data_IF_518503638745
#
_entry.id   IF_518503638745
#
_cell.length_a   1.000
_cell.length_b   1.000
_cell.length_c   1.000
_cell.angle_alpha   90.00
_cell.angle_beta   90.00
_cell.angle_gamma   90.00
#
_symmetry.space_group_name_H-M   'P 1'
#
loop_
_entity.id
_entity.type
_entity.pdbx_description
1 polymer ?
#
# COMPACT_ATOMS: atom_id res chain seq x y z
N UNK A 1 60.24 -7.90 -49.64
CA UNK A 1 59.19 -7.10 -49.99
C UNK A 1 57.93 -7.36 -49.28
N UNK A 2 57.65 -6.25 -48.65
CA UNK A 2 55.91 -6.57 -47.56
C UNK A 2 55.33 -5.79 -47.85
N UNK A 3 54.26 -5.85 -49.00
CA UNK A 3 52.91 -4.56 -49.04
C UNK A 3 52.15 -4.75 -48.08
N UNK A 4 51.83 -3.77 -46.74
CA UNK A 4 50.71 -3.85 -46.17
C UNK A 4 49.24 -3.15 -46.94
N UNK A 5 48.49 -4.34 -46.57
CA UNK A 5 46.83 -3.70 -47.24
C UNK A 5 46.63 -1.91 -46.94
N UNK A 6 47.01 -0.84 -47.58
CA UNK A 6 46.42 0.06 -47.08
C UNK A 6 44.81 -0.18 -46.81
N UNK A 7 44.20 0.32 -45.43
CA UNK A 7 42.98 0.07 -45.14
C UNK A 7 42.25 1.60 -45.52
N UNK A 8 41.41 1.76 -46.35
CA UNK A 8 40.48 3.09 -46.70
C UNK A 8 39.33 2.79 -45.46
N UNK A 9 39.93 3.96 -44.78
CA UNK A 9 39.22 4.64 -44.07
C UNK A 9 38.00 5.26 -44.77
N UNK A 10 36.52 4.73 -44.98
CA UNK A 10 35.76 5.75 -45.42
C UNK A 10 35.25 6.89 -44.99
N UNK A 11 35.38 8.22 -45.05
CA UNK A 11 35.05 9.25 -44.03
C UNK A 11 33.45 9.34 -44.06
N UNK A 12 33.19 9.47 -43.52
CA UNK A 12 31.81 9.76 -43.09
C UNK A 12 31.62 11.53 -43.69
N UNK A 13 30.06 11.70 -44.36
CA UNK A 13 29.97 13.06 -44.94
C UNK A 13 28.88 13.71 -43.92
N UNK A 14 29.38 15.11 -43.47
CA UNK A 14 28.41 15.70 -42.78
C UNK A 14 26.62 15.34 -43.15
N UNK A 15 26.64 15.18 -44.67
CA UNK A 15 24.85 15.06 -44.84
C UNK A 15 24.17 13.54 -44.16
N UNK A 16 25.31 12.32 -43.95
CA UNK A 16 25.21 10.79 -43.59
C UNK A 16 25.02 11.01 -42.11
N UNK A 17 25.71 12.22 -41.88
CA UNK A 17 25.26 12.35 -39.89
C UNK A 17 23.91 13.33 -39.72
N UNK A 18 23.79 14.01 -40.91
CA UNK A 18 22.78 14.84 -40.35
C UNK A 18 21.49 14.20 -40.55
N UNK A 19 21.60 13.21 -41.52
CA UNK A 19 20.30 12.12 -41.72
C UNK A 19 20.01 11.32 -40.67
N UNK A 20 21.18 10.85 -40.06
CA UNK A 20 20.88 9.63 -38.72
C UNK A 20 20.36 10.56 -37.95
N UNK A 21 20.88 11.65 -37.51
CA UNK A 21 20.41 12.25 -36.48
C UNK A 21 18.83 12.64 -36.41
N UNK A 22 18.55 12.93 -37.54
CA UNK A 22 17.00 13.65 -37.81
C UNK A 22 16.21 12.24 -37.77
N UNK A 23 16.47 11.03 -38.55
CA UNK A 23 15.93 9.97 -38.01
C UNK A 23 15.53 9.41 -36.58
N UNK A 24 16.75 9.46 -35.78
CA UNK A 24 16.77 9.61 -34.91
C UNK A 24 15.93 10.21 -33.59
N UNK A 25 15.65 12.08 -33.74
CA UNK A 25 14.98 12.57 -33.21
C UNK A 25 13.49 12.25 -33.83
N UNK A 26 12.95 11.69 -34.78
CA UNK A 26 11.65 11.48 -35.32
C UNK A 26 11.10 10.31 -34.71
N UNK A 27 12.42 9.58 -34.52
CA UNK A 27 11.92 7.95 -33.88
C UNK A 27 11.64 8.20 -32.28
N UNK A 28 12.54 8.73 -31.68
CA UNK A 28 12.42 9.34 -30.40
C UNK A 28 11.11 10.13 -30.19
N UNK A 29 10.80 11.19 -31.16
CA UNK A 29 9.25 12.41 -31.06
C UNK A 29 8.23 11.32 -30.67
N UNK A 30 8.33 10.48 -31.67
CA UNK A 30 6.95 9.56 -32.14
C UNK A 30 6.84 8.34 -30.42
N UNK A 31 8.12 8.23 -30.29
CA UNK A 31 8.32 6.94 -28.66
C UNK A 31 7.89 7.53 -27.39
N UNK A 32 8.58 9.19 -27.28
CA UNK A 32 8.34 9.48 -26.12
C UNK A 32 6.52 9.79 -25.26
N UNK A 33 5.37 10.13 -26.43
CA UNK A 33 4.47 9.70 -25.68
C UNK A 33 3.63 8.47 -25.52
N UNK A 34 4.04 7.84 -25.84
CA UNK A 34 3.64 6.02 -26.26
C UNK A 34 4.19 5.38 -25.13
N UNK A 35 5.39 5.96 -24.90
CA UNK A 35 6.25 5.08 -23.77
C UNK A 35 5.46 5.62 -22.18
N UNK A 36 4.86 7.10 -21.83
CA UNK A 36 4.35 7.46 -21.08
C UNK A 36 2.76 6.66 -20.76
N UNK A 37 2.07 6.53 -22.11
CA UNK A 37 1.39 5.59 -21.88
C UNK A 37 1.43 4.05 -21.64
N UNK A 38 2.57 3.76 -21.99
CA UNK A 38 2.42 2.45 -21.44
C UNK A 38 2.80 2.47 -19.80
N UNK A 39 4.01 3.51 -19.87
CA UNK A 39 4.23 3.60 -17.89
C UNK A 39 2.71 3.82 -17.36
N UNK A 40 2.06 4.43 -17.57
CA UNK A 40 1.11 4.98 -16.55
C UNK A 40 -0.02 3.69 -16.74
N UNK A 41 -0.26 2.87 -17.81
CA UNK A 41 -0.86 1.66 -17.67
C UNK A 41 -0.19 0.88 -16.37
N UNK A 42 0.98 0.78 -17.04
CA UNK A 42 1.62 -0.18 -15.77
C UNK A 42 1.79 -0.50 -14.50
N UNK A 43 1.76 0.97 -14.36
CA UNK A 43 1.22 1.71 -12.97
C UNK A 43 0.16 1.47 -12.74
N UNK A 44 -1.55 1.37 -13.60
CA UNK A 44 -2.33 0.49 -13.21
C UNK A 44 -2.57 -0.40 -12.62
N UNK A 45 -1.61 -1.35 -13.97
CA UNK A 45 -1.53 -2.75 -13.64
C UNK A 45 -0.84 -3.00 -12.06
N UNK A 46 0.19 -2.22 -11.90
CA UNK A 46 0.54 -2.63 -10.61
C UNK A 46 -0.66 -2.64 -9.49
N UNK A 47 -1.13 -1.11 -9.65
CA UNK A 47 -2.51 -0.93 -8.27
C UNK A 47 -3.24 -1.93 -9.03
N UNK A 48 -4.03 -2.63 -9.63
CA UNK A 48 -4.76 -3.83 -9.91
C UNK A 48 -4.20 -5.06 -9.04
N UNK A 49 -2.92 -5.21 -9.83
CA UNK A 49 -2.19 -6.50 -8.93
C UNK A 49 -2.10 -6.25 -7.34
N UNK A 50 -1.75 -5.25 -6.77
CA UNK A 50 -1.72 -5.18 -5.33
C UNK A 50 -3.18 -4.96 -4.62
N UNK A 51 -4.21 -4.69 -5.19
CA UNK A 51 -5.10 -4.52 -4.74
C UNK A 51 -5.88 -6.40 -5.05
N UNK A 52 -4.97 -6.90 -5.38
CA UNK A 52 -5.78 -8.42 -5.69
C UNK A 52 -4.77 -9.36 -4.47
N UNK A 53 -3.48 -8.54 -4.38
CA UNK A 53 -2.79 -9.46 -3.13
C UNK A 53 -3.10 -9.09 -1.92
N UNK A 54 -3.80 -7.26 -1.65
CA UNK A 54 -4.98 -7.38 -0.11
C UNK A 54 -5.96 -8.23 -0.10
N UNK A 55 -6.65 -8.46 -0.81
CA UNK A 55 -7.70 -9.55 -1.01
C UNK A 55 -7.61 -10.32 -1.11
N UNK A 56 -6.45 -11.11 -1.71
CA UNK A 56 -6.54 -12.75 -1.17
C UNK A 56 -5.51 -12.73 0.37
N UNK A 57 -4.74 -11.64 0.20
CA UNK A 57 -4.49 -11.62 2.46
C UNK A 57 -5.06 -11.31 2.95
N UNK A 58 -6.67 -10.63 2.56
CA UNK A 58 -7.81 -10.67 3.30
C UNK A 58 -8.52 -12.15 3.56
N UNK A 59 -8.51 -13.05 2.41
CA UNK A 59 -9.21 -14.49 2.46
C UNK A 59 -8.22 -15.18 3.36
N UNK A 60 -7.16 -15.22 3.09
CA UNK A 60 -6.15 -16.09 3.93
C UNK A 60 -6.33 -15.66 5.88
N UNK A 61 -6.78 -14.24 5.80
CA UNK A 61 -7.04 -13.86 7.31
C UNK A 61 -7.92 -14.49 7.37
N UNK A 62 -9.17 -14.63 6.60
CA UNK A 62 -10.43 -15.06 7.30
C UNK A 62 -10.55 -16.43 7.45
N UNK A 63 -9.52 -17.44 6.42
CA UNK A 63 -9.73 -18.60 6.21
C UNK A 63 -8.93 -19.08 7.86
N UNK A 64 -7.84 -18.42 8.22
CA UNK A 64 -7.27 -18.92 9.69
C UNK A 64 -8.02 -18.38 11.11
N UNK A 65 -8.73 -16.74 11.05
CA UNK A 65 -8.79 -16.51 12.03
C UNK A 65 -10.98 -16.42 12.30
N UNK A 66 -11.07 -17.18 11.07
CA UNK A 66 -13.13 -17.14 10.85
C UNK A 66 -13.33 -15.71 10.52
N UNK A 67 -12.93 -15.06 10.74
CA UNK A 67 -13.45 -13.13 10.38
C UNK A 67 -12.72 -12.40 9.43
N UNK A 68 -13.17 -11.62 9.13
CA UNK A 68 -12.54 -10.65 8.32
C UNK A 68 -11.67 -9.80 9.07
N UNK A 69 -10.59 -9.75 8.75
CA UNK A 69 -9.64 -8.62 9.40
C UNK A 69 -10.72 -7.21 10.24
N UNK A 70 -10.64 -7.05 11.18
CA UNK A 70 -10.96 -5.42 11.82
C UNK A 70 -10.56 -4.06 11.72
N UNK A 71 -11.08 -3.26 10.87
CA UNK A 71 -10.38 -2.02 10.19
C UNK A 71 -9.65 -1.21 11.34
N UNK A 72 -9.77 -1.40 12.35
CA UNK A 72 -9.30 -0.94 13.40
C UNK A 72 -9.15 -1.85 15.07
N UNK A 73 -7.89 -2.15 14.96
CA UNK A 73 -7.72 -3.35 16.17
C UNK A 73 -8.81 -3.13 17.22
N UNK A 74 -9.36 -3.82 17.66
CA UNK A 74 -10.26 -3.99 19.17
C UNK A 74 -9.08 -3.72 19.77
N UNK A 75 -9.41 -2.84 20.92
CA UNK A 75 -8.78 -2.46 22.22
C UNK A 75 -10.25 -3.01 23.25
N UNK A 76 -9.76 -3.64 24.04
CA UNK A 76 -10.93 -3.68 25.33
C UNK A 76 -10.97 -2.45 26.50
N UNK A 77 -9.82 -2.08 26.41
CA UNK A 77 -10.18 -0.91 26.96
C UNK A 77 -10.89 0.66 26.45
N UNK A 78 -11.87 0.55 27.53
CA UNK A 78 -12.58 1.97 26.88
C UNK A 78 -12.14 3.36 27.37
N UNK A 79 -11.51 4.13 26.48
CA UNK A 79 -10.95 5.35 26.25
C UNK A 79 -12.15 6.66 26.00
N UNK A 80 -13.14 6.54 26.80
CA UNK A 80 -14.28 7.11 26.75
C UNK A 80 -15.21 6.99 25.65
N UNK A 81 -15.80 5.89 25.47
CA UNK A 81 -16.22 5.47 24.21
C UNK A 81 -16.01 5.00 22.68
N UNK A 82 -14.43 4.92 22.49
CA UNK A 82 -13.16 4.41 21.96
C UNK A 82 -12.46 3.32 22.56
N UNK A 83 -13.15 2.20 21.17
CA UNK A 83 -12.23 1.15 20.97
C UNK A 83 -11.20 1.57 20.30
N UNK A 84 -9.56 1.75 20.42
CA UNK A 84 -8.74 2.48 19.66
C UNK A 84 -7.63 1.50 20.16
N UNK A 85 -6.54 1.99 19.12
CA UNK A 85 -4.81 2.15 18.78
C UNK A 85 -3.95 1.14 19.43
N UNK A 86 -4.66 0.06 19.52
CA UNK A 86 -3.81 -1.41 19.41
C UNK A 86 -3.36 -2.07 17.63
N UNK A 87 -3.94 -0.94 16.56
CA UNK A 87 -3.96 -1.71 15.37
C UNK A 87 -4.58 -1.36 13.99
N UNK A 88 -4.40 -1.57 13.00
CA UNK A 88 -5.25 -1.56 12.13
C UNK A 88 -5.53 -2.73 11.21
N UNK A 89 -6.29 -2.80 9.93
CA UNK A 89 -6.75 -4.11 9.01
C UNK A 89 -4.95 -4.58 8.47
N UNK A 90 -4.54 -3.01 8.46
CA UNK A 90 -2.91 -3.46 7.65
C UNK A 90 -1.79 -4.47 8.60
N UNK A 91 -2.05 -4.06 9.64
CA UNK A 91 -1.16 -5.04 10.92
C UNK A 91 -1.29 -6.43 10.70
N UNK A 92 -3.02 -7.06 10.78
CA UNK A 92 -3.74 -8.06 10.54
C UNK A 92 -3.40 -9.10 9.72
N UNK A 93 -3.32 -7.96 8.11
CA UNK A 93 -2.89 -8.91 7.11
C UNK A 93 -1.91 -8.96 6.58
N UNK A 94 -1.00 -8.46 7.32
CA UNK A 94 0.83 -8.59 7.59
C UNK A 94 1.12 -9.72 6.90
N UNK A 95 1.49 -10.81 7.71
CA UNK A 95 1.81 -12.39 7.75
C UNK A 95 1.26 -12.97 5.97
N UNK A 96 0.26 -12.61 5.23
CA UNK A 96 -0.31 -12.73 4.19
C UNK A 96 -0.08 -12.19 3.14
N UNK A 97 0.70 -11.13 3.24
CA UNK A 97 1.00 -9.96 1.99
C UNK A 97 2.30 -10.31 2.05
N UNK A 98 3.62 -10.96 2.49
CA UNK A 98 4.82 -11.10 2.24
C UNK A 98 5.30 -9.60 3.32
N UNK A 99 4.92 -9.39 4.28
CA UNK A 99 5.03 -8.69 5.20
C UNK A 99 5.35 -9.21 6.70
N UNK A 100 5.87 -10.19 6.61
CA UNK A 100 5.50 -11.02 8.12
C UNK A 100 6.77 -10.62 8.83
N UNK A 101 8.06 -9.98 8.20
CA UNK A 101 8.66 -9.57 9.03
C UNK A 101 8.34 -8.33 9.84
N UNK A 102 7.45 -7.80 9.27
CA UNK A 102 7.29 -6.11 10.08
C UNK A 102 6.60 -6.70 11.05
N UNK A 103 5.90 -7.44 10.40
CA UNK A 103 4.39 -8.09 11.65
C UNK A 103 5.13 -8.18 12.91
N UNK A 104 6.51 -9.95 12.67
CA UNK A 104 7.60 -9.56 13.86
C UNK A 104 7.93 -8.51 14.91
N UNK A 105 8.19 -7.81 14.07
CA UNK A 105 8.50 -6.47 15.02
C UNK A 105 7.52 -5.77 15.51
N UNK A 106 6.06 -5.84 15.19
CA UNK A 106 4.87 -5.04 15.96
C UNK A 106 4.24 -5.76 17.20
N UNK A 107 3.83 -4.60 18.34
CA UNK A 107 4.27 -5.36 19.47
C UNK A 107 2.57 -5.08 19.59
N UNK A 108 1.81 -6.14 20.73
CA UNK A 108 0.69 -5.83 21.16
C UNK A 108 -0.39 -5.08 20.60
N UNK A 109 -0.45 -6.35 19.31
CA UNK A 109 -1.71 -5.78 18.31
C UNK A 109 -3.11 -6.72 18.89
N UNK A 110 -3.91 -5.93 19.06
CA UNK A 110 -5.40 -6.52 19.94
C UNK A 110 -5.15 -6.66 21.25
N UNK A 111 -4.36 -5.55 21.57
CA UNK A 111 -3.71 -5.49 23.05
C UNK A 111 -5.30 -4.93 23.55
N UNK A 112 -4.98 -4.90 24.80
CA UNK A 112 -6.58 -4.91 26.32
C UNK A 112 -5.94 -4.00 27.33
N UNK A 113 -4.57 -3.95 27.04
CA UNK A 113 -4.10 -3.11 28.56
C UNK A 113 -3.80 -1.87 28.05
N UNK A 114 -3.93 -0.57 29.35
CA UNK A 114 -3.33 0.73 28.85
C UNK A 114 -1.92 0.92 28.83
N UNK A 115 -1.18 -0.59 28.96
CA UNK A 115 0.13 -0.65 29.35
C UNK A 115 1.36 -0.51 28.12
N UNK A 116 0.61 -1.30 27.40
CA UNK A 116 1.27 -1.87 26.08
C UNK A 116 1.86 -0.77 25.11
N UNK A 117 2.48 -0.71 24.14
CA UNK A 117 3.14 -0.06 22.53
C UNK A 117 1.73 -0.19 21.99
N UNK A 118 1.38 1.23 21.70
CA UNK A 118 0.08 1.56 20.59
C UNK A 118 0.76 1.31 19.25
N UNK A 119 -0.15 1.60 18.94
CA UNK A 119 -0.25 1.74 16.76
C UNK A 119 1.09 2.88 16.36
N UNK A 120 0.75 3.85 17.67
CA UNK A 120 1.86 4.94 17.10
C UNK A 120 2.83 5.18 17.85
N UNK A 121 3.06 4.37 18.90
CA UNK A 121 3.96 4.25 19.75
C UNK A 121 5.33 3.40 19.81
N UNK A 122 6.53 3.77 20.51
CA UNK A 122 7.78 3.42 20.58
C UNK A 122 7.86 2.21 19.41
N UNK A 123 8.47 1.30 20.05
CA UNK A 123 8.67 -0.15 19.21
C UNK A 123 8.18 0.03 17.34
N UNK A 124 6.62 -0.02 18.15
CA UNK A 124 5.52 0.08 16.70
C UNK A 124 5.86 1.19 15.07
N UNK A 125 6.45 2.35 15.82
CA UNK A 125 6.85 3.17 14.65
C UNK A 125 7.95 2.89 13.36
N UNK A 126 8.94 1.55 13.75
CA UNK A 126 9.64 0.86 13.07
C UNK A 126 8.72 0.24 11.73
N UNK A 127 7.28 -0.25 12.14
CA UNK A 127 6.41 -0.58 11.35
C UNK A 127 5.55 0.37 10.66
N UNK A 128 5.40 1.49 11.31
CA UNK A 128 3.76 2.01 11.30
C UNK A 128 4.54 3.20 10.30
N UNK A 129 5.82 3.64 10.23
CA UNK A 129 6.21 4.94 9.49
C UNK A 129 6.69 4.67 8.29
N UNK A 130 7.11 3.21 7.90
CA UNK A 130 7.05 2.64 6.65
C UNK A 130 5.78 2.40 5.96
N UNK A 131 6.36 3.11 4.75
CA UNK A 131 5.46 2.52 3.29
C UNK A 131 5.67 1.51 2.29
N UNK A 132 4.75 0.76 2.70
CA UNK A 132 4.56 -0.74 2.13
C UNK A 132 4.08 -0.64 0.64
N UNK A 133 5.05 -1.03 -0.19
CA UNK A 133 4.67 -1.18 -1.90
C UNK A 133 3.65 -1.99 -2.27
N UNK A 134 2.91 -2.90 -1.71
CA UNK A 134 1.86 -3.77 -1.75
C UNK A 134 0.71 -3.23 -1.22
N UNK A 135 0.36 -2.00 -0.15
CA UNK A 135 -0.79 -1.20 0.22
C UNK A 135 -0.31 0.38 -0.48
N UNK A 136 0.11 0.26 -1.32
CA UNK A 136 0.68 1.80 -1.90
C UNK A 136 0.00 1.46 -3.36
N UNK A 137 -1.01 2.49 -4.14
CA UNK A 137 -0.78 2.52 -5.41
C UNK A 137 -0.08 3.26 -6.19
N UNK A 138 0.82 2.92 -6.70
CA UNK A 138 2.02 4.07 -7.62
C UNK A 138 1.32 4.85 -8.80
N UNK A 139 0.15 4.93 -8.96
CA UNK A 139 -0.40 6.15 -9.79
C UNK A 139 -0.53 7.18 -8.59
N UNK A 140 -0.88 6.79 -7.44
CA UNK A 140 -1.41 7.73 -6.40
C UNK A 140 -0.66 7.84 -5.47
N UNK A 141 0.46 7.46 -5.36
CA UNK A 141 1.97 7.81 -4.91
C UNK A 141 1.98 9.09 -4.84
N UNK A 142 1.42 9.91 -3.76
CA UNK A 142 1.58 11.48 -3.45
C UNK A 142 1.86 11.04 -1.70
N UNK A 143 3.05 11.54 -1.59
CA UNK A 143 3.28 11.47 0.31
C UNK A 143 1.71 11.94 0.83
N UNK A 144 1.09 11.45 1.30
CA UNK A 144 -0.02 12.13 2.28
C UNK A 144 0.57 12.36 3.37
N UNK A 145 0.02 13.72 4.06
CA UNK A 145 0.37 14.41 4.97
C UNK A 145 0.23 13.44 6.42
N UNK A 146 1.44 12.68 7.20
CA UNK A 146 1.38 12.11 7.86
C UNK A 146 0.47 12.27 9.21
N UNK A 147 -0.16 10.99 9.61
CA UNK A 147 -0.97 11.33 11.15
C UNK A 147 0.23 11.51 12.15
N UNK A 148 0.85 12.24 12.75
CA UNK A 148 1.89 12.64 13.42
C UNK A 148 3.48 12.13 12.99
N UNK A 149 3.80 11.22 13.63
CA UNK A 149 4.75 10.45 12.43
C UNK A 149 4.65 9.22 11.54
N UNK A 150 3.40 8.74 11.62
CA UNK A 150 3.12 7.63 10.74
C UNK A 150 3.19 8.11 9.42
N UNK A 151 3.09 6.75 8.44
CA UNK A 151 2.61 7.16 7.09
C UNK A 151 1.63 6.64 6.84
N UNK A 152 0.67 7.30 5.87
CA UNK A 152 -0.43 6.71 5.46
C UNK A 152 -0.49 6.26 3.68
N UNK A 153 -1.32 4.80 4.05
CA UNK A 153 -1.15 4.09 2.36
C UNK A 153 -2.72 4.96 1.58
N UNK A 154 -3.05 4.61 0.63
CA UNK A 154 -3.88 4.57 -0.25
C UNK A 154 -4.81 3.57 -0.55
N UNK A 155 -4.79 2.71 -0.02
CA UNK A 155 -5.73 1.55 0.04
C UNK A 155 -6.90 1.71 0.81
N UNK A 156 -8.01 2.06 1.37
CA UNK A 156 -9.17 2.32 1.85
C UNK A 156 -9.98 0.75 2.35
N UNK A 157 -10.77 0.41 3.42
CA UNK A 157 -11.38 -1.03 3.79
C UNK A 157 -13.09 0.12 3.86
N UNK A 158 -13.99 -0.80 3.40
CA UNK A 158 -14.95 -0.83 3.79
C UNK A 158 -15.83 -1.10 5.43
N UNK A 159 -15.52 -0.31 6.50
CA UNK A 159 -15.68 -0.90 7.96
C UNK A 159 -16.76 -1.81 8.17
N UNK A 160 -17.57 -1.86 6.76
CA UNK A 160 -19.04 -2.85 7.28
C UNK A 160 -20.33 -1.98 7.95
N UNK A 161 -21.14 -2.34 8.26
CA UNK A 161 -22.39 -2.05 8.66
C UNK A 161 -21.77 -1.34 10.59
N UNK A 162 -20.78 -0.82 10.79
CA UNK A 162 -20.47 -0.65 11.84
C UNK A 162 -19.52 0.45 12.13
N UNK A 163 -19.24 1.37 12.88
CA UNK A 163 -18.35 2.34 13.19
C UNK A 163 -16.67 1.90 13.08
N UNK A 164 -15.89 3.06 12.80
CA UNK A 164 -14.73 2.69 13.19
C UNK A 164 -14.07 1.93 14.12
N UNK A 165 -15.20 1.79 15.39
CA UNK A 165 -14.55 1.49 16.56
C UNK A 165 -15.24 0.32 17.28
N UNK A 166 -16.36 -0.28 15.76
CA UNK A 166 -16.75 -1.82 15.92
C UNK A 166 -17.77 -1.60 16.77
N UNK A 167 -18.35 -0.42 17.47
CA UNK A 167 -19.29 -0.08 18.06
C UNK A 167 -20.67 -0.12 17.74
N UNK A 168 -21.83 -1.42 18.76
CA UNK A 168 -22.80 -1.95 18.13
C UNK A 168 -23.80 -0.91 18.37
N UNK A 169 -23.58 0.26 18.66
CA UNK A 169 -24.45 1.53 18.54
C UNK A 169 -23.78 3.06 18.68
N UNK A 170 -23.99 3.88 17.28
CA UNK A 170 -23.26 4.97 17.67
C UNK A 170 -25.04 6.16 17.89
N UNK A 171 -24.58 6.91 18.47
CA UNK A 171 -25.37 8.66 18.62
C UNK A 171 -25.30 9.61 17.98
N UNK A 172 -25.63 10.25 17.00
CA UNK A 172 -25.58 11.18 16.41
C UNK A 172 -26.91 12.00 16.15
N UNK A 173 -26.85 12.92 17.15
CA UNK A 173 -27.58 14.25 16.94
C UNK A 173 -29.12 13.86 18.14
N UNK A 174 -28.44 12.83 19.18
CA UNK A 174 -29.72 12.05 20.06
C UNK A 174 -30.36 11.06 19.49
N UNK A 175 -30.00 10.55 17.93
CA UNK A 175 -30.15 9.58 17.55
C UNK A 175 -29.35 8.00 17.62
N UNK A 176 -29.83 7.02 18.54
CA UNK A 176 -29.45 5.94 18.35
C UNK A 176 -29.37 4.83 17.30
N UNK A 177 -28.20 4.42 16.59
CA UNK A 177 -28.21 3.77 15.28
C UNK A 177 -27.70 2.48 16.20
N UNK A 178 -28.51 1.47 16.17
CA UNK A 178 -28.22 -0.15 16.05
C UNK A 178 -27.38 -0.66 15.25
N UNK A 179 -26.24 -0.86 15.59
CA UNK A 179 -25.59 -1.80 13.98
C UNK A 179 -26.46 -3.16 14.38
N UNK A 180 -26.88 -3.83 13.61
CA UNK A 180 -26.69 -5.79 13.48
C UNK A 180 -25.28 -6.04 13.30
N UNK A 181 -24.67 -6.62 14.28
CA UNK A 181 -23.14 -7.01 14.97
C UNK A 181 -23.21 -7.90 12.89
N UNK A 182 -21.84 -7.10 12.64
CA UNK A 182 -21.08 -7.40 11.19
C UNK A 182 -20.19 -8.84 11.73
N UNK A 183 -20.03 -9.89 10.82
CA UNK A 183 -19.39 -10.90 11.34
C UNK A 183 -17.67 -10.97 11.80
N UNK A 184 -17.77 -9.72 12.18
CA UNK A 184 -15.80 -9.79 12.48
C UNK A 184 -15.52 -9.70 13.91
N UNK A 185 -16.39 -10.29 14.68
CA UNK A 185 -15.76 -10.80 15.93
C UNK A 185 -14.99 -11.52 16.47
N UNK A 186 -13.67 -11.47 16.38
CA UNK A 186 -12.75 -12.54 17.14
C UNK A 186 -13.22 -13.34 18.42
N UNK A 187 -13.95 -12.43 19.51
CA UNK A 187 -13.79 -13.11 20.77
C UNK A 187 -15.62 -13.71 20.85
N UNK A 188 -15.84 -14.56 19.77
CA UNK A 188 -17.07 -15.18 19.96
C UNK A 188 -16.14 -16.63 19.85
#
# INVERSE_FOLDING_TARGET
MFTSPQRSSKGFTLIELLVVIAIIAILIGLLLPAVQKVREAASRMKCQNHVKQLALGMHAFHDTKQALPAGMSPGTVNYGDLYCCWGTWQIAIMPFIEQENAFKIYQNYGGDDSTGPRYAGGVNLQVTQRRYSVMTCPTEDKPNAPIGSMTSHNYAINYGNTTIYQAPTVTVGGVTITFGQAPFNPNV
#
